data_IF_766100372766
#
_entry.id   IF_766100372766
#
_cell.length_a   1.000
_cell.length_b   1.000
_cell.length_c   1.000
_cell.angle_alpha   90.00
_cell.angle_beta   90.00
_cell.angle_gamma   90.00
#
_symmetry.space_group_name_H-M   'P 1'
#
loop_
_entity.id
_entity.type
_entity.pdbx_description
1 polymer ?
#
# COMPACT_ATOMS: atom_id res chain seq x y z
N UNK A 1 22.51 10.44 -24.63
CA UNK A 1 21.20 9.86 -25.41
C UNK A 1 21.48 9.19 -26.54
N UNK A 2 21.83 7.79 -26.85
CA UNK A 2 21.68 7.59 -27.53
C UNK A 2 20.31 6.72 -28.01
N UNK A 3 20.13 7.07 -29.24
CA UNK A 3 18.81 6.28 -29.54
C UNK A 3 18.74 4.58 -29.58
N UNK A 4 17.67 4.04 -29.16
CA UNK A 4 17.31 2.36 -29.23
C UNK A 4 17.01 2.40 -31.16
N UNK A 5 17.89 1.70 -31.39
CA UNK A 5 17.67 1.38 -32.63
C UNK A 5 17.43 -0.17 -32.96
N UNK A 6 16.11 -0.15 -33.54
CA UNK A 6 15.19 -1.91 -33.66
C UNK A 6 16.20 -2.75 -34.99
N UNK A 7 16.81 -3.73 -34.31
CA UNK A 7 17.33 -4.44 -35.55
C UNK A 7 15.91 -5.39 -36.34
N UNK A 8 15.62 -4.77 -37.12
CA UNK A 8 14.89 -5.53 -37.91
C UNK A 8 13.53 -6.62 -37.16
N UNK A 9 12.63 -6.68 -38.29
CA UNK A 9 11.10 -7.41 -37.86
C UNK A 9 10.91 -8.70 -38.17
N UNK A 10 11.21 -10.03 -37.55
CA UNK A 10 11.36 -11.43 -38.05
C UNK A 10 9.60 -11.75 -39.15
N UNK A 11 9.87 -12.99 -39.59
CA UNK A 11 8.87 -13.29 -40.39
C UNK A 11 7.41 -13.74 -39.44
N UNK A 12 7.41 -13.17 -38.76
CA UNK A 12 6.11 -13.13 -37.08
C UNK A 12 5.72 -12.14 -36.35
N UNK A 13 6.20 -11.30 -36.92
CA UNK A 13 6.05 -10.39 -36.83
C UNK A 13 6.22 -9.38 -35.14
N UNK A 14 7.25 -10.80 -34.79
CA UNK A 14 8.58 -9.94 -33.52
C UNK A 14 9.53 -8.79 -33.93
N UNK A 15 9.19 -8.09 -32.86
CA UNK A 15 10.34 -7.11 -32.68
C UNK A 15 11.72 -7.70 -31.81
N UNK A 16 12.72 -7.77 -32.13
CA UNK A 16 14.12 -8.22 -31.53
C UNK A 16 14.59 -6.92 -31.14
N UNK A 17 14.64 -6.93 -29.91
CA UNK A 17 15.16 -5.85 -29.10
C UNK A 17 16.88 -6.49 -28.88
N UNK A 18 17.12 -6.40 -29.39
CA UNK A 18 19.16 -6.27 -29.04
C UNK A 18 19.29 -5.44 -27.98
N UNK A 19 19.48 -6.08 -26.77
CA UNK A 19 20.08 -4.99 -25.64
C UNK A 19 21.32 -5.16 -25.77
N UNK A 20 21.82 -4.36 -26.56
CA UNK A 20 22.97 -4.39 -26.54
C UNK A 20 23.43 -2.89 -25.48
N UNK A 21 23.87 -3.44 -24.44
CA UNK A 21 24.59 -2.29 -23.53
C UNK A 21 24.84 -2.48 -22.25
N UNK A 22 25.56 -3.70 -21.44
CA UNK A 22 25.86 -3.52 -20.03
C UNK A 22 24.66 -3.89 -18.73
N UNK A 23 23.65 -4.02 -18.77
CA UNK A 23 22.81 -4.03 -17.95
C UNK A 23 22.61 -5.92 -17.46
N UNK A 24 24.04 -5.85 -16.82
CA UNK A 24 24.38 -6.96 -15.89
C UNK A 24 23.35 -6.88 -14.96
N UNK A 25 21.95 -7.95 -15.02
CA UNK A 25 21.35 -8.09 -14.38
C UNK A 25 21.28 -7.77 -13.22
N UNK A 26 21.16 -6.57 -12.81
CA UNK A 26 20.86 -6.23 -10.75
C UNK A 26 20.07 -7.57 -10.44
N UNK A 27 20.67 -8.08 -9.31
CA UNK A 27 19.61 -9.22 -8.80
C UNK A 27 18.55 -8.46 -8.34
N UNK A 28 17.33 -9.10 -8.73
CA UNK A 28 16.23 -8.76 -7.86
C UNK A 28 15.83 -8.49 -6.37
N UNK A 29 16.27 -9.88 -5.91
CA UNK A 29 16.22 -9.86 -4.63
C UNK A 29 17.73 -8.82 -3.66
N UNK A 30 18.48 -8.60 -4.67
CA UNK A 30 19.31 -7.46 -3.57
C UNK A 30 18.99 -6.14 -3.69
N UNK A 31 17.94 -5.56 -4.88
CA UNK A 31 17.44 -4.67 -4.89
C UNK A 31 16.87 -4.68 -4.36
N UNK A 32 15.29 -5.62 -3.51
CA UNK A 32 14.44 -5.53 -3.11
C UNK A 32 14.87 -5.64 -1.68
N UNK A 33 15.67 -6.54 -0.62
CA UNK A 33 16.19 -6.26 -0.07
C UNK A 33 16.91 -4.76 0.96
N UNK A 34 17.72 -4.24 -0.23
CA UNK A 34 18.09 -2.63 -0.07
C UNK A 34 16.78 -1.79 0.44
N UNK A 35 15.50 -1.64 -0.74
CA UNK A 35 14.58 -0.99 -0.25
C UNK A 35 13.85 -1.19 1.12
N UNK A 36 13.98 -2.65 1.30
CA UNK A 36 13.30 -3.01 2.81
C UNK A 36 13.92 -2.91 3.78
N UNK A 37 15.58 -2.77 4.25
CA UNK A 37 16.48 -2.42 4.94
C UNK A 37 16.37 -0.85 5.33
N UNK A 38 16.12 0.26 3.80
CA UNK A 38 16.10 1.73 4.07
C UNK A 38 14.35 2.02 4.50
N UNK A 39 13.33 1.17 4.33
CA UNK A 39 12.30 1.57 4.96
C UNK A 39 12.11 1.51 6.00
N UNK A 40 12.06 -0.30 6.40
CA UNK A 40 12.88 -0.20 7.72
C UNK A 40 13.57 0.88 8.86
N UNK A 41 14.48 1.71 8.18
CA UNK A 41 15.36 2.55 9.08
C UNK A 41 14.77 3.59 9.33
N UNK A 42 13.33 3.91 8.25
CA UNK A 42 13.01 5.62 8.26
C UNK A 42 11.63 5.18 9.17
N UNK A 43 11.12 4.58 9.28
CA UNK A 43 9.79 4.85 9.80
C UNK A 43 9.18 4.54 11.35
N UNK A 44 8.78 5.21 11.86
CA UNK A 44 8.52 5.37 13.31
C UNK A 44 7.05 4.62 14.13
N UNK A 45 7.35 3.77 14.25
CA UNK A 45 6.63 2.46 15.21
C UNK A 45 4.71 3.34 15.53
N UNK A 46 4.21 2.83 15.12
CA UNK A 46 2.52 3.43 15.61
C UNK A 46 2.29 3.57 17.23
N UNK A 47 2.03 4.54 17.14
CA UNK A 47 1.80 5.32 18.77
C UNK A 47 0.49 5.43 19.18
N UNK A 48 0.21 4.70 20.56
CA UNK A 48 -1.32 4.75 21.19
C UNK A 48 -2.06 3.69 20.59
N UNK A 49 -3.59 3.36 21.18
CA UNK A 49 -4.33 2.57 20.87
C UNK A 49 -4.93 3.20 19.37
N UNK A 50 -5.12 4.12 18.93
CA UNK A 50 -6.17 4.46 17.78
C UNK A 50 -5.33 4.47 16.68
N UNK A 51 -3.93 4.26 16.71
CA UNK A 51 -2.92 3.84 15.76
C UNK A 51 -2.69 2.19 15.26
N UNK A 52 -2.65 1.58 16.76
CA UNK A 52 -2.01 -0.03 16.48
C UNK A 52 -3.30 -0.77 16.09
N UNK A 53 -4.63 -0.77 16.07
CA UNK A 53 -5.31 -1.33 16.11
C UNK A 53 -5.74 -1.56 14.18
N UNK A 54 -5.58 0.05 13.92
CA UNK A 54 -5.35 -0.16 12.54
C UNK A 54 -4.14 -0.59 11.84
N UNK A 55 -3.08 -0.63 12.13
CA UNK A 55 -1.83 -1.34 11.73
C UNK A 55 -1.78 -2.54 11.76
N UNK A 56 -2.26 -3.37 12.86
CA UNK A 56 -2.59 -4.53 12.80
C UNK A 56 -3.73 -5.08 11.40
N UNK A 57 -4.59 -4.15 11.13
CA UNK A 57 -5.25 -4.58 10.32
C UNK A 57 -4.86 -4.74 8.49
N UNK A 58 -3.92 -3.38 8.48
CA UNK A 58 -3.23 -2.66 7.43
C UNK A 58 -1.79 -4.45 7.24
N UNK A 59 -1.56 -4.74 8.17
CA UNK A 59 -0.84 -5.68 8.52
C UNK A 59 -1.31 -6.83 7.25
N UNK A 60 -2.40 -7.28 8.35
CA UNK A 60 -2.97 -8.75 7.67
C UNK A 60 -3.26 -8.44 6.08
N UNK A 61 -3.99 -7.25 6.10
CA UNK A 61 -4.61 -6.94 4.47
C UNK A 61 -3.04 -6.60 3.40
N UNK A 62 -2.37 -6.21 3.51
CA UNK A 62 -1.36 -6.05 2.88
C UNK A 62 -0.02 -6.85 2.93
N UNK A 63 0.40 -7.79 4.15
CA UNK A 63 1.24 -8.90 3.85
C UNK A 63 2.38 -8.51 4.10
N UNK A 64 2.43 -7.17 5.14
CA UNK A 64 3.78 -7.04 5.60
C UNK A 64 4.13 -6.63 7.03
N UNK A 65 5.39 -7.28 7.58
CA UNK A 65 5.73 -7.89 8.62
C UNK A 65 5.33 -6.55 9.49
N UNK A 66 5.77 -5.16 9.46
CA UNK A 66 5.43 -3.78 10.05
C UNK A 66 4.90 -2.76 8.94
N UNK A 67 4.30 -1.98 10.31
CA UNK A 67 3.92 -0.92 9.84
C UNK A 67 4.35 0.42 10.53
N UNK A 68 4.78 1.29 9.83
CA UNK A 68 5.26 2.71 10.82
C UNK A 68 4.46 3.75 10.23
N UNK A 69 4.29 4.94 11.40
CA UNK A 69 3.27 5.72 11.40
C UNK A 69 3.47 6.60 9.80
N UNK A 70 4.37 6.63 9.31
CA UNK A 70 4.68 7.65 8.12
C UNK A 70 4.38 6.71 6.48
N UNK A 71 4.31 5.58 7.07
CA UNK A 71 3.78 4.38 5.83
C UNK A 71 2.76 4.52 4.96
N UNK A 72 3.05 4.98 4.19
CA UNK A 72 1.96 5.31 2.85
C UNK A 72 0.63 3.61 2.32
N UNK A 73 -0.53 3.42 2.70
CA UNK A 73 -0.97 2.36 1.95
C UNK A 73 -0.65 1.58 0.86
N UNK A 74 -0.42 3.00 -0.28
CA UNK A 74 -0.43 2.90 -1.71
C UNK A 74 1.04 2.26 -1.78
N UNK A 75 2.10 2.77 -1.02
CA UNK A 75 3.67 2.47 -1.21
C UNK A 75 3.86 1.44 -0.90
N UNK A 76 2.90 0.68 0.35
CA UNK A 76 3.37 -0.64 1.17
C UNK A 76 2.49 -1.78 -0.15
N UNK A 77 2.11 -1.34 -1.14
CA UNK A 77 1.09 -2.20 -2.38
C UNK A 77 0.01 -2.40 -1.52
N UNK A 78 -1.01 -1.68 -1.48
CA UNK A 78 -2.22 -1.45 -1.29
C UNK A 78 -2.76 -0.92 -2.55
N UNK A 79 -4.12 -1.15 -2.74
CA UNK A 79 -5.04 -0.68 -4.14
C UNK A 79 -6.36 -0.21 -3.22
N UNK A 80 -7.17 0.35 -4.50
CA UNK A 80 -8.38 0.60 -4.00
C UNK A 80 -9.60 -0.65 -3.16
N UNK A 81 -9.06 -1.85 -4.37
CA UNK A 81 -9.62 -3.09 -3.36
C UNK A 81 -9.47 -3.41 -2.04
N UNK A 82 -7.66 -3.49 -2.13
CA UNK A 82 -7.80 -3.51 -0.58
C UNK A 82 -7.92 -2.75 0.46
N UNK A 83 -7.91 -1.02 -0.12
CA UNK A 83 -8.49 -0.19 0.94
C UNK A 83 -9.92 -0.46 1.08
N UNK A 84 -11.34 -0.81 0.43
CA UNK A 84 -12.15 -1.32 0.50
C UNK A 84 -12.70 -2.02 1.21
N UNK A 85 -11.85 -3.39 1.28
CA UNK A 85 -12.13 -4.43 1.83
C UNK A 85 -11.01 -4.01 3.97
N UNK A 86 -10.37 -3.22 3.85
CA UNK A 86 -10.21 -2.59 5.01
C UNK A 86 -11.14 -1.55 5.69
N UNK A 87 -11.36 -0.81 4.85
CA UNK A 87 -12.90 -0.19 5.69
C UNK A 87 -13.97 -1.20 5.99
N UNK A 88 -14.41 -2.18 5.44
CA UNK A 88 -15.36 -2.89 5.27
C UNK A 88 -15.00 -3.60 7.04
N UNK A 89 -13.81 -4.36 6.82
CA UNK A 89 -13.35 -5.24 8.14
C UNK A 89 -13.32 -4.23 9.60
N UNK A 90 -12.92 -3.02 9.24
CA UNK A 90 -12.36 -2.01 9.88
C UNK A 90 -14.14 -1.38 10.74
N UNK A 91 -15.41 -1.14 9.89
CA UNK A 91 -16.73 -0.94 10.17
C UNK A 91 -16.72 -2.31 10.60
N UNK A 92 -16.51 -3.22 10.73
CA UNK A 92 -17.85 -4.54 11.04
C UNK A 92 -16.58 -5.18 12.67
N UNK A 93 -15.90 -5.00 12.66
CA UNK A 93 -14.93 -5.51 13.76
C UNK A 93 -14.52 -4.51 14.68
N UNK A 94 -14.66 -3.31 14.10
CA UNK A 94 -13.86 -2.30 15.62
C UNK A 94 -14.66 -0.84 15.50
N UNK A 95 -16.52 -1.20 14.72
CA UNK A 95 -17.14 0.40 14.18
C UNK A 95 -15.95 1.38 14.21
N UNK A 96 -14.99 1.32 13.29
CA UNK A 96 -14.06 2.71 12.77
C UNK A 96 -14.73 2.85 11.43
N UNK A 97 -15.27 4.04 11.61
CA UNK A 97 -15.57 4.66 9.98
C UNK A 97 -14.83 5.42 9.34
N UNK A 98 -14.13 5.32 7.89
CA UNK A 98 -13.34 5.86 7.71
C UNK A 98 -13.35 5.99 5.71
N UNK A 99 -13.40 6.84 4.84
CA UNK A 99 -13.99 7.04 3.95
C UNK A 99 -13.11 6.90 2.54
N UNK A 100 -13.28 5.89 1.66
CA UNK A 100 -12.26 5.48 0.54
C UNK A 100 -11.90 7.27 0.06
N UNK A 101 -12.10 8.00 -0.74
CA UNK A 101 -11.68 9.75 -0.68
C UNK A 101 -10.84 9.48 0.60
N UNK A 102 -10.36 9.47 1.93
CA UNK A 102 -9.26 9.71 3.30
C UNK A 102 -7.66 8.97 2.18
N UNK A 103 -7.71 7.71 2.18
CA UNK A 103 -6.89 7.04 1.61
C UNK A 103 -6.28 8.20 0.69
N UNK A 104 -7.02 8.71 -0.52
CA UNK A 104 -5.80 9.74 -1.27
C UNK A 104 -5.81 11.25 -0.83
N UNK A 105 -6.02 11.52 0.29
CA UNK A 105 -6.14 12.75 0.47
C UNK A 105 -4.79 13.02 1.61
N UNK A 106 -4.75 11.48 2.56
CA UNK A 106 -3.45 10.95 3.43
C UNK A 106 -3.13 10.00 3.78
N UNK A 107 -2.83 9.21 2.35
CA UNK A 107 -2.39 7.88 2.64
C UNK A 107 -1.58 7.46 3.71
N UNK A 108 -1.12 7.81 4.25
CA UNK A 108 -0.24 7.68 5.85
C UNK A 108 -1.46 6.66 6.64
N UNK A 109 -0.41 6.08 7.63
CA UNK A 109 -0.99 5.17 8.49
C UNK A 109 -1.49 6.39 9.71
N UNK A 110 -0.48 7.48 10.26
CA UNK A 110 -1.41 8.14 10.82
C UNK A 110 -2.47 9.09 10.49
N UNK A 111 -2.28 9.63 9.48
CA UNK A 111 -2.88 10.59 8.61
C UNK A 111 -4.34 9.76 8.46
N UNK A 112 -4.77 8.25 7.51
CA UNK A 112 -6.07 7.64 8.49
C UNK A 112 -6.09 7.30 9.21
N UNK A 113 -5.55 6.90 10.85
CA UNK A 113 -5.48 6.94 12.32
C UNK A 113 -6.41 8.05 12.68
N UNK A 114 -6.12 9.14 12.02
CA UNK A 114 -6.48 10.45 12.89
C UNK A 114 -7.71 10.72 11.72
N UNK A 115 -8.17 10.09 11.30
CA UNK A 115 -9.26 10.20 10.49
C UNK A 115 -10.69 9.32 11.47
N UNK A 116 -10.01 8.43 11.71
CA UNK A 116 -10.66 7.49 12.28
C UNK A 116 -11.67 7.80 13.14
N UNK A 117 -13.10 7.46 12.91
CA UNK A 117 -14.16 7.98 14.06
C UNK A 117 -14.79 6.97 14.65
N UNK A 118 -15.29 6.67 15.45
CA UNK A 118 -15.93 5.54 16.28
C UNK A 118 -17.13 5.80 15.40
N UNK A 119 -17.86 5.49 15.02
CA UNK A 119 -19.57 5.37 14.60
C UNK A 119 -19.78 5.16 15.88
N UNK A 120 -20.51 6.34 16.09
CA UNK A 120 -21.62 6.84 17.20
C UNK A 120 -22.83 5.74 16.94
N UNK A 121 -22.93 5.01 17.34
CA UNK A 121 -23.89 3.85 17.17
C UNK A 121 -25.35 4.96 17.76
N UNK A 122 -26.59 5.55 16.63
CA UNK A 122 -27.31 5.58 16.90
C UNK A 122 -28.46 4.69 16.26
N UNK A 123 -28.52 3.93 17.50
CA UNK A 123 -29.83 2.70 17.18
C UNK A 123 -30.99 3.39 16.63
N UNK A 124 -31.54 3.99 15.85
CA UNK A 124 -32.86 3.91 15.48
C UNK A 124 -33.85 2.62 15.44
N UNK A 125 -33.83 2.23 16.75
CA UNK A 125 -35.20 1.88 17.87
C UNK A 125 -35.86 2.32 16.87
N UNK A 126 -36.71 1.58 16.10
CA UNK A 126 -38.33 1.67 15.64
C UNK A 126 -38.55 1.90 14.87
N UNK A 127 -39.11 1.43 13.80
CA UNK A 127 -40.42 1.47 12.97
C UNK A 127 -41.05 0.47 13.33
N UNK A 128 -42.55 0.28 13.35
CA UNK A 128 -43.75 -0.78 13.80
C UNK A 128 -44.25 -1.99 12.62
#
# INVERSE_FOLDING_TARGET
MTPVSVAGIDNHGRYRLACTDGWQGRDRAAIVARIEADRTAASEPPAGAIERTPAELWRSALDVPDIGRDDSFFTLGGDSVRAIRFIEQAAREHRYDIALPDFFVDPTHRGLAAKLTRASGELEEGVL
#
